data_IF_521579996594
#
_entry.id   IF_521579996594
#
_cell.length_a   1.000
_cell.length_b   1.000
_cell.length_c   1.000
_cell.angle_alpha   90.00
_cell.angle_beta   90.00
_cell.angle_gamma   90.00
#
_symmetry.space_group_name_H-M   'P 1'
#
loop_
_entity.id
_entity.type
_entity.pdbx_description
1 polymer ?
#
# COMPACT_ATOMS: atom_id res chain seq x y z
N UNK A 1 13.51 -40.40 -13.77
CA UNK A 1 14.65 -40.66 -14.84
C UNK A 1 15.14 -38.72 -14.98
N UNK A 2 16.24 -38.62 -14.22
CA UNK A 2 16.83 -37.61 -13.40
C UNK A 2 17.99 -37.29 -14.88
N UNK A 3 18.03 -36.15 -15.61
CA UNK A 3 18.74 -36.16 -16.44
C UNK A 3 19.94 -35.55 -15.96
N UNK A 4 21.10 -36.06 -16.29
CA UNK A 4 22.56 -35.43 -15.55
C UNK A 4 23.10 -33.98 -16.76
N UNK A 5 22.30 -33.12 -16.79
CA UNK A 5 23.14 -32.15 -16.97
C UNK A 5 24.20 -31.69 -16.88
N UNK A 6 25.38 -32.08 -17.56
CA UNK A 6 26.91 -31.90 -17.82
C UNK A 6 26.85 -30.43 -17.40
N UNK A 7 28.41 -29.65 -17.00
CA UNK A 7 28.50 -28.52 -16.27
C UNK A 7 28.46 -27.42 -17.42
N UNK A 8 29.03 -27.84 -18.60
CA UNK A 8 28.60 -27.20 -19.93
C UNK A 8 27.18 -27.27 -21.04
N UNK A 9 26.47 -27.74 -20.41
CA UNK A 9 25.03 -27.68 -20.97
C UNK A 9 24.05 -26.58 -19.69
N UNK A 10 24.30 -26.61 -18.51
CA UNK A 10 23.94 -26.04 -17.84
C UNK A 10 24.78 -24.02 -17.85
N UNK A 11 25.95 -24.14 -18.25
CA UNK A 11 26.49 -22.76 -18.46
C UNK A 11 26.17 -22.36 -20.06
N UNK A 12 25.63 -22.93 -21.01
CA UNK A 12 24.61 -22.58 -22.18
C UNK A 12 22.98 -21.83 -22.07
N UNK A 13 22.74 -23.09 -21.31
CA UNK A 13 21.30 -22.18 -20.68
C UNK A 13 21.16 -21.29 -19.76
N UNK A 14 22.24 -21.22 -18.57
CA UNK A 14 21.97 -19.87 -18.31
C UNK A 14 22.56 -18.54 -19.11
N UNK A 15 24.01 -19.06 -19.76
CA UNK A 15 23.59 -17.48 -21.02
C UNK A 15 22.65 -17.39 -21.80
N UNK A 16 21.83 -18.32 -22.16
CA UNK A 16 20.85 -17.89 -22.73
C UNK A 16 19.48 -17.25 -21.96
N UNK A 17 19.36 -17.61 -20.71
CA UNK A 17 18.68 -16.74 -19.74
C UNK A 17 19.07 -15.72 -19.28
N UNK A 18 19.85 -15.29 -19.08
CA UNK A 18 21.17 -14.03 -19.11
C UNK A 18 20.61 -13.34 -20.35
N UNK A 19 20.88 -13.50 -21.40
CA UNK A 19 20.42 -12.64 -22.76
C UNK A 19 19.17 -13.03 -23.18
N UNK A 20 17.99 -13.95 -22.41
CA UNK A 20 16.80 -13.65 -22.94
C UNK A 20 15.91 -12.98 -21.97
N UNK A 21 16.45 -12.53 -20.71
CA UNK A 21 15.90 -11.44 -19.72
C UNK A 21 16.45 -10.31 -19.58
N UNK A 22 16.65 -9.96 -20.71
CA UNK A 22 16.46 -7.91 -21.07
C UNK A 22 15.38 -8.14 -21.85
N UNK A 23 14.50 -7.46 -21.11
CA UNK A 23 13.21 -6.88 -21.67
C UNK A 23 13.92 -5.81 -23.04
N UNK A 24 13.54 -5.84 -24.02
CA UNK A 24 13.93 -5.00 -24.96
C UNK A 24 14.16 -3.29 -24.45
N UNK A 25 14.96 -2.87 -24.47
CA UNK A 25 15.14 -1.35 -23.71
C UNK A 25 14.04 -0.56 -24.20
N UNK A 26 13.14 -0.24 -23.49
CA UNK A 26 11.98 0.88 -24.08
C UNK A 26 12.59 1.89 -24.84
N UNK A 27 13.03 1.85 -25.93
CA UNK A 27 13.51 2.76 -26.95
C UNK A 27 12.41 4.15 -26.73
N UNK A 28 12.66 5.18 -26.03
CA UNK A 28 12.14 6.05 -25.69
C UNK A 28 12.19 7.04 -27.20
N UNK A 29 10.74 6.53 -27.28
CA UNK A 29 11.09 7.42 -28.93
C UNK A 29 10.71 8.56 -29.22
N UNK A 30 11.84 9.51 -28.84
CA UNK A 30 11.85 11.18 -28.77
C UNK A 30 11.19 11.62 -30.32
N UNK A 31 10.14 12.63 -29.80
CA UNK A 31 10.16 13.25 -31.11
C UNK A 31 10.92 13.72 -31.71
N UNK A 32 11.02 14.09 -33.22
CA UNK A 32 11.99 14.89 -33.88
C UNK A 32 12.54 16.13 -33.27
N UNK A 33 11.46 16.99 -33.01
CA UNK A 33 11.97 18.13 -32.24
C UNK A 33 12.68 18.10 -30.86
N UNK A 34 12.19 17.11 -30.59
CA UNK A 34 12.92 16.73 -29.09
C UNK A 34 14.41 16.10 -28.95
N UNK A 35 14.21 15.65 -29.79
CA UNK A 35 15.82 14.77 -30.47
C UNK A 35 16.85 15.83 -31.04
N UNK A 36 16.38 17.01 -31.53
CA UNK A 36 16.92 18.26 -31.97
C UNK A 36 17.10 19.00 -30.88
N UNK A 37 16.80 18.87 -30.14
CA UNK A 37 17.09 20.19 -28.99
C UNK A 37 17.56 19.34 -27.89
N UNK A 38 18.00 17.90 -27.65
CA UNK A 38 19.09 17.56 -27.07
C UNK A 38 20.36 17.70 -27.61
N UNK A 39 20.34 17.51 -29.41
CA UNK A 39 21.43 17.70 -29.76
C UNK A 39 21.79 18.64 -29.64
N UNK A 40 21.10 19.78 -29.69
CA UNK A 40 21.62 21.16 -29.55
C UNK A 40 22.11 21.94 -28.47
N UNK A 41 21.63 20.97 -27.74
CA UNK A 41 21.69 21.32 -26.13
C UNK A 41 23.73 20.44 -25.83
N UNK A 42 23.65 19.37 -26.18
CA UNK A 42 24.79 18.53 -26.73
C UNK A 42 25.65 18.75 -26.65
N UNK A 43 25.72 19.29 -28.13
CA UNK A 43 26.70 20.18 -28.56
C UNK A 43 27.29 21.36 -28.55
N UNK A 44 26.60 21.99 -26.96
CA UNK A 44 27.10 23.12 -26.58
C UNK A 44 27.80 22.76 -25.25
N UNK A 45 27.93 21.75 -25.02
CA UNK A 45 28.57 21.24 -23.87
C UNK A 45 30.12 20.15 -23.88
N UNK A 46 30.71 20.80 -23.00
CA UNK A 46 31.73 20.35 -22.81
C UNK A 46 31.75 18.11 -22.81
N UNK A 47 33.01 17.54 -22.36
CA UNK A 47 32.97 16.62 -22.35
C UNK A 47 32.46 15.99 -20.47
N UNK A 48 32.69 16.86 -19.68
CA UNK A 48 33.27 16.86 -18.68
C UNK A 48 31.41 17.41 -18.02
N UNK A 49 30.82 18.31 -18.76
CA UNK A 49 29.52 19.03 -18.46
C UNK A 49 28.66 17.34 -18.99
N UNK A 50 28.70 16.98 -20.18
CA UNK A 50 28.00 15.47 -20.47
C UNK A 50 28.01 14.65 -19.78
N UNK A 51 29.75 14.10 -19.00
CA UNK A 51 29.44 13.33 -17.52
C UNK A 51 28.49 13.52 -16.51
N UNK A 52 28.87 14.63 -15.95
CA UNK A 52 28.42 15.58 -14.85
C UNK A 52 26.75 15.40 -15.25
N UNK A 53 26.09 15.50 -16.17
CA UNK A 53 24.71 15.14 -16.77
C UNK A 53 24.20 13.99 -16.18
N UNK A 54 25.25 12.56 -15.99
CA UNK A 54 24.91 11.48 -15.62
C UNK A 54 25.52 11.32 -14.47
N UNK A 55 25.82 12.02 -13.64
CA UNK A 55 25.78 12.02 -12.13
C UNK A 55 24.21 12.33 -11.23
N UNK A 56 23.58 11.63 -11.40
CA UNK A 56 22.42 11.93 -10.55
C UNK A 56 22.41 12.31 -9.00
N UNK A 57 22.53 13.57 -8.78
CA UNK A 57 22.68 13.74 -7.20
C UNK A 57 21.15 13.08 -6.39
N UNK A 58 21.66 12.44 -5.38
CA UNK A 58 20.43 11.92 -5.10
C UNK A 58 20.09 13.81 -3.81
N UNK A 59 19.46 14.13 -4.24
CA UNK A 59 19.13 15.37 -3.47
C UNK A 59 18.05 14.66 -2.28
N UNK A 60 18.36 14.95 -1.20
CA UNK A 60 17.29 15.00 -0.38
C UNK A 60 16.56 16.11 -0.26
N UNK A 61 15.35 16.45 -0.37
CA UNK A 61 14.54 17.57 -0.18
C UNK A 61 13.94 17.48 0.88
N UNK A 62 13.56 18.18 1.97
CA UNK A 62 12.69 18.48 3.20
C UNK A 62 11.81 19.13 2.71
N UNK A 63 10.36 18.47 3.21
CA UNK A 63 8.87 19.10 2.69
C UNK A 63 8.76 20.40 3.82
N UNK A 64 8.96 21.21 3.79
CA UNK A 64 8.83 22.70 4.24
C UNK A 64 7.60 22.34 4.89
N UNK A 65 6.86 21.40 4.66
CA UNK A 65 5.23 21.30 4.99
C UNK A 65 4.71 19.81 5.53
N UNK A 66 5.95 19.29 5.78
CA UNK A 66 5.49 18.14 5.90
C UNK A 66 4.89 17.93 7.24
N UNK A 67 5.24 18.56 8.82
CA UNK A 67 4.68 18.56 9.98
C UNK A 67 2.96 18.99 9.65
N UNK A 68 2.89 19.92 8.74
CA UNK A 68 1.36 20.49 8.62
C UNK A 68 0.63 19.41 8.16
N UNK A 69 1.08 19.06 6.71
CA UNK A 69 0.31 17.52 5.97
C UNK A 69 0.03 16.52 7.49
N UNK A 70 0.95 16.17 8.33
CA UNK A 70 0.97 15.18 9.23
C UNK A 70 -0.47 15.48 9.57
N UNK A 71 -0.22 17.15 10.63
CA UNK A 71 -1.20 17.49 11.29
C UNK A 71 -2.63 16.81 10.74
N UNK A 72 -2.79 17.59 9.56
CA UNK A 72 -4.03 17.39 8.71
C UNK A 72 -4.35 16.10 8.51
N UNK A 73 -3.70 14.70 8.38
CA UNK A 73 -3.84 13.89 8.16
C UNK A 73 -4.86 13.03 9.56
N UNK A 74 -3.65 13.50 10.55
CA UNK A 74 -4.35 13.38 11.79
C UNK A 74 -5.84 13.54 12.00
N UNK A 75 -6.09 15.15 12.02
CA UNK A 75 -7.52 15.61 11.87
C UNK A 75 -8.49 14.97 11.02
N UNK A 76 -7.93 13.80 9.83
CA UNK A 76 -8.65 13.65 8.72
C UNK A 76 -9.11 12.52 8.51
N UNK A 77 -8.58 11.27 9.97
CA UNK A 77 -9.00 10.19 9.76
C UNK A 77 -10.24 9.76 10.13
N UNK A 78 -10.69 9.14 9.74
CA UNK A 78 -12.66 8.74 9.94
C UNK A 78 -12.94 7.54 10.59
N UNK A 79 -13.30 7.00 11.40
CA UNK A 79 -13.71 6.19 11.89
C UNK A 79 -15.26 5.75 11.22
N UNK A 80 -15.36 4.85 10.08
CA UNK A 80 -16.71 4.69 9.81
C UNK A 80 -17.54 3.53 10.59
N UNK A 81 -16.99 2.69 11.10
CA UNK A 81 -17.59 1.35 12.17
C UNK A 81 -16.54 0.82 12.64
N UNK A 82 -17.00 0.69 13.87
CA UNK A 82 -16.08 0.37 15.54
C UNK A 82 -16.69 -0.72 15.84
N UNK A 83 -17.16 -1.85 15.02
CA UNK A 83 -18.27 -3.20 16.20
C UNK A 83 -17.34 -3.60 17.48
N UNK A 84 -18.10 -3.52 18.31
CA UNK A 84 -17.61 -4.47 19.77
C UNK A 84 -16.64 -3.28 20.28
N UNK A 85 -16.56 -1.90 19.87
CA UNK A 85 -15.34 -1.01 20.34
C UNK A 85 -14.30 -1.52 20.69
N UNK A 86 -13.89 -2.01 19.71
CA UNK A 86 -12.51 -2.84 19.28
C UNK A 86 -11.55 -1.68 18.84
N UNK A 87 -11.33 -0.67 18.21
CA UNK A 87 -10.81 0.93 18.56
C UNK A 87 -10.85 1.71 20.02
N UNK A 88 -9.65 2.01 20.19
CA UNK A 88 -8.60 2.07 19.53
C UNK A 88 -8.12 0.53 20.64
N UNK A 89 -7.37 -0.08 19.81
CA UNK A 89 -6.26 -1.32 20.26
C UNK A 89 -5.01 -1.29 21.33
N UNK A 90 -4.97 -2.27 21.74
CA UNK A 90 -4.12 -2.01 23.04
C UNK A 90 -2.57 -2.72 22.57
N UNK A 91 -1.52 -1.65 22.18
CA UNK A 91 -0.13 -1.33 22.31
C UNK A 91 1.01 -2.54 22.60
N UNK A 92 0.31 -2.95 23.92
CA UNK A 92 0.67 -4.01 24.56
C UNK A 92 0.36 -5.26 24.34
N UNK A 93 -1.11 -5.43 24.41
CA UNK A 93 -1.47 -6.73 24.26
C UNK A 93 -2.02 -7.49 23.23
N UNK A 94 -2.36 -6.77 22.29
CA UNK A 94 -3.05 -7.03 21.02
C UNK A 94 -2.18 -7.91 19.97
N UNK A 95 -2.85 -8.83 19.67
CA UNK A 95 -1.97 -9.80 18.97
C UNK A 95 -2.12 -9.51 17.64
N UNK A 96 -1.43 -8.77 16.31
CA UNK A 96 -2.40 -8.26 14.70
C UNK A 96 -1.71 -9.03 14.47
N UNK A 97 -2.47 -9.26 12.88
CA UNK A 97 -1.86 -10.06 11.96
C UNK A 97 -2.15 -8.72 11.07
N UNK A 98 -0.92 -7.93 10.22
CA UNK A 98 -0.92 -6.82 9.73
C UNK A 98 -0.51 -7.19 8.40
N UNK A 99 -1.93 -6.32 6.98
CA UNK A 99 -1.63 -7.16 5.93
C UNK A 99 -2.04 -5.74 5.14
N UNK A 100 -0.92 -5.49 4.16
CA UNK A 100 -1.53 -4.38 2.91
C UNK A 100 -1.79 -5.09 1.55
N UNK A 101 -2.71 -4.44 0.87
CA UNK A 101 -3.60 -5.41 0.15
C UNK A 101 -3.44 -4.13 -1.09
N UNK A 102 -2.78 -4.37 -2.15
CA UNK A 102 -3.05 -3.61 -2.84
C UNK A 102 -3.19 -3.93 -4.87
N UNK A 103 -4.57 -3.16 -5.34
CA UNK A 103 -5.06 -3.29 -6.30
C UNK A 103 -4.17 -2.86 -7.93
N UNK A 104 -3.05 -1.99 -7.14
CA UNK A 104 -1.86 -1.62 -7.97
C UNK A 104 -1.06 -2.58 -8.90
N UNK A 105 -0.76 -2.90 -10.30
CA UNK A 105 0.19 -4.06 -10.68
C UNK A 105 1.58 -3.06 -10.15
N UNK A 106 2.50 -3.51 -9.55
CA UNK A 106 3.75 -3.28 -9.56
C UNK A 106 3.74 -2.56 -7.60
N UNK A 107 2.05 -2.54 -7.63
CA UNK A 107 1.87 -2.11 -6.28
C UNK A 107 2.69 -2.83 -4.76
N UNK A 108 3.44 -4.03 -4.91
CA UNK A 108 3.53 -4.98 -4.02
C UNK A 108 4.16 -4.37 -2.50
N UNK A 109 4.66 -2.93 -2.68
CA UNK A 109 4.99 -2.20 -1.63
C UNK A 109 4.22 -0.81 -1.06
N UNK A 110 3.10 -0.72 -1.40
CA UNK A 110 2.38 -0.28 -1.29
C UNK A 110 1.52 -0.34 0.18
N UNK A 111 2.14 0.61 1.11
CA UNK A 111 1.61 0.41 2.79
C UNK A 111 2.77 0.19 3.17
N UNK A 112 4.10 0.45 2.77
CA UNK A 112 5.64 0.17 3.44
C UNK A 112 5.83 1.03 4.80
N UNK A 113 4.73 2.96 4.66
CA UNK A 113 4.97 3.46 5.85
C UNK A 113 4.09 3.13 6.65
N UNK A 114 2.69 3.08 6.59
CA UNK A 114 1.91 2.22 7.38
C UNK A 114 2.84 0.72 8.40
N UNK A 115 3.26 -0.02 7.62
CA UNK A 115 3.96 -1.49 8.32
C UNK A 115 5.06 -0.85 8.88
N UNK A 116 5.81 -0.18 8.70
CA UNK A 116 6.72 0.97 9.98
C UNK A 116 6.67 1.41 10.46
N UNK A 117 5.66 2.01 10.45
CA UNK A 117 4.77 3.09 12.37
C UNK A 117 3.88 2.23 12.36
N UNK A 118 3.26 1.33 12.36
CA UNK A 118 2.86 -0.05 13.14
C UNK A 118 4.00 -0.64 14.12
N UNK A 119 5.08 -1.07 13.23
CA UNK A 119 6.23 -1.87 13.92
C UNK A 119 7.31 -0.69 15.02
N UNK A 120 7.07 0.66 14.97
CA UNK A 120 7.14 1.35 15.81
C UNK A 120 6.17 1.49 17.19
N UNK A 121 5.09 1.01 17.26
CA UNK A 121 4.23 1.06 18.52
C UNK A 121 4.43 -0.44 18.55
N UNK A 122 3.63 -1.55 17.93
CA UNK A 122 4.03 -2.62 18.51
C UNK A 122 4.15 -3.68 17.16
N UNK A 123 4.97 -5.03 17.71
CA UNK A 123 5.58 -5.79 16.54
C UNK A 123 4.22 -7.05 16.09
N UNK A 124 3.88 -6.57 14.81
CA UNK A 124 2.73 -7.49 14.78
C UNK A 124 3.48 -9.11 14.57
N UNK A 125 2.56 -10.33 14.61
CA UNK A 125 2.51 -11.41 14.98
C UNK A 125 3.07 -11.90 13.62
N UNK A 126 2.52 -11.33 12.67
CA UNK A 126 2.98 -11.87 11.06
C UNK A 126 2.39 -10.72 10.59
N UNK A 127 3.13 -10.38 9.69
CA UNK A 127 3.19 -9.60 8.22
C UNK A 127 2.91 -9.91 6.60
N UNK A 128 2.03 -9.02 6.25
CA UNK A 128 1.88 -9.32 4.72
C UNK A 128 1.52 -8.45 3.91
N UNK A 129 2.27 -8.93 2.49
CA UNK A 129 2.32 -7.66 1.70
C UNK A 129 1.70 -8.48 0.23
N UNK A 130 0.75 -8.28 -0.42
CA UNK A 130 0.26 -8.38 -1.87
C UNK A 130 0.25 -7.20 -2.50
N UNK A 131 -0.14 -7.63 -4.39
CA UNK A 131 -0.50 -6.52 -4.78
C UNK A 131 -1.34 -7.39 -6.22
N UNK A 132 -1.55 -6.60 -7.42
CA UNK A 132 -2.29 -7.58 -8.12
C UNK A 132 -1.48 -8.68 -8.85
N UNK A 133 -0.07 -9.25 -8.59
CA UNK A 133 0.54 -9.98 -9.27
C UNK A 133 0.69 -11.24 -8.39
N UNK A 134 0.55 -10.79 -6.85
CA UNK A 134 0.85 -11.47 -6.16
C UNK A 134 -0.11 -12.98 -6.32
N UNK A 135 1.22 -14.53 -6.67
CA UNK A 135 0.16 -15.16 -6.34
C UNK A 135 -0.60 -15.97 -5.17
N UNK A 136 -1.57 -16.57 -5.85
CA UNK A 136 -2.39 -16.94 -4.73
C UNK A 136 -1.69 -18.13 -3.60
N UNK A 137 -1.02 -18.78 -3.80
CA UNK A 137 -0.66 -20.03 -2.95
C UNK A 137 0.63 -18.84 -1.81
N UNK A 138 0.79 -17.69 -2.09
CA UNK A 138 1.34 -16.62 -0.90
C UNK A 138 -0.02 -16.32 0.12
N UNK A 139 -0.80 -15.62 -0.53
CA UNK A 139 -2.26 -15.38 0.16
C UNK A 139 -2.58 -16.60 1.23
N UNK A 140 -2.55 -18.12 0.59
CA UNK A 140 -3.34 -19.30 1.31
C UNK A 140 -2.26 -19.57 2.38
N UNK A 141 -0.78 -19.18 2.32
CA UNK A 141 0.17 -19.10 3.27
C UNK A 141 0.13 -18.07 4.33
N UNK A 142 -0.23 -16.47 4.01
CA UNK A 142 -0.59 -15.58 5.14
C UNK A 142 -1.60 -16.09 5.49
N UNK A 143 -2.59 -16.68 5.35
CA UNK A 143 -3.76 -17.34 5.85
C UNK A 143 -3.57 -18.40 6.85
N UNK A 144 -2.83 -18.96 6.56
CA UNK A 144 -2.37 -19.97 7.72
C UNK A 144 -1.77 -19.12 9.00
N UNK A 145 -1.29 -18.02 8.74
CA UNK A 145 -0.51 -17.26 10.01
C UNK A 145 -1.63 -16.46 10.34
N UNK A 146 -2.97 -16.50 10.47
CA UNK A 146 -3.79 -15.37 10.50
C UNK A 146 -4.03 -16.34 12.23
N UNK A 147 -4.15 -17.75 12.42
CA UNK A 147 -4.50 -18.42 13.24
C UNK A 147 -3.85 -17.47 14.66
N UNK A 148 -2.40 -17.33 14.65
CA UNK A 148 -1.59 -16.75 15.63
C UNK A 148 -1.77 -14.95 16.12
N UNK A 149 -2.73 -14.60 15.29
CA UNK A 149 -3.85 -13.62 15.45
C UNK A 149 -4.88 -13.27 16.16
N UNK A 150 -4.82 -12.34 17.16
CA UNK A 150 -6.59 -11.97 17.67
C UNK A 150 -6.73 -11.03 17.20
N UNK A 151 -6.34 -10.49 15.99
CA UNK A 151 -7.20 -9.31 15.29
C UNK A 151 -6.06 -9.27 13.61
N UNK A 152 -7.31 -8.88 13.20
CA UNK A 152 -6.56 -9.20 11.54
C UNK A 152 -6.88 -7.12 11.27
N UNK A 153 -5.64 -6.38 10.67
CA UNK A 153 -5.75 -5.20 10.21
C UNK A 153 -5.00 -5.20 9.03
N UNK A 154 -5.97 -4.52 8.22
CA UNK A 154 -5.62 -4.88 6.30
C UNK A 154 -5.69 -3.13 5.99
N UNK A 155 -4.61 -2.83 5.38
CA UNK A 155 -4.26 -1.50 5.05
C UNK A 155 -4.41 -1.89 3.14
N UNK A 156 -5.88 -1.07 2.66
CA UNK A 156 -6.58 -0.87 1.39
C UNK A 156 -5.69 -0.15 0.49
N UNK A 157 -4.76 -0.45 -0.43
CA UNK A 157 -4.73 0.41 -1.75
C UNK A 157 -4.85 0.15 -3.11
N UNK A 158 -5.74 1.44 -3.99
CA UNK A 158 -6.26 1.24 -5.07
C UNK A 158 -5.83 2.47 -5.55
N UNK A 159 -5.09 2.98 -6.74
CA UNK A 159 -4.57 4.12 -7.08
C UNK A 159 -5.27 4.04 -8.47
N UNK A 160 -5.61 5.63 -8.68
CA UNK A 160 -6.11 5.85 -9.83
C UNK A 160 -4.85 6.07 -10.93
N UNK A 161 -5.11 5.40 -12.07
CA UNK A 161 -3.75 5.48 -13.02
C UNK A 161 -4.32 5.28 -14.19
N UNK A 162 -3.74 6.29 -15.28
CA UNK A 162 -4.60 6.28 -16.53
C UNK A 162 -3.54 4.71 -17.11
N UNK A 163 -5.12 4.65 -17.52
CA UNK A 163 -5.40 2.78 -18.55
C UNK A 163 -5.47 1.68 -17.77
N UNK A 164 -5.64 2.24 -16.12
CA UNK A 164 -6.12 1.19 -15.48
C UNK A 164 -7.68 0.74 -15.40
N UNK A 165 -8.22 1.87 -15.39
CA UNK A 165 -9.78 1.63 -16.11
C UNK A 165 -10.73 1.84 -14.72
N UNK A 166 -10.26 1.15 -13.36
CA UNK A 166 -10.71 1.44 -12.01
C UNK A 166 -10.01 2.10 -11.07
N UNK A 167 -10.95 2.58 -9.97
CA UNK A 167 -10.40 3.24 -8.84
C UNK A 167 -10.46 2.27 -7.77
N UNK A 168 -11.54 1.37 -8.09
CA UNK A 168 -11.87 0.25 -7.11
C UNK A 168 -10.76 -1.03 -6.70
N UNK A 169 -11.16 -2.27 -6.11
CA UNK A 169 -10.28 -2.77 -5.79
C UNK A 169 -10.74 -3.77 -6.35
N UNK A 170 -9.54 -4.60 -6.35
CA UNK A 170 -9.84 -6.22 -7.29
C UNK A 170 -10.24 -6.81 -6.79
N UNK A 171 -11.76 -7.84 -7.38
CA UNK A 171 -12.29 -9.12 -7.07
C UNK A 171 -11.77 -9.75 -6.68
N UNK A 172 -10.57 -10.16 -6.15
CA UNK A 172 -9.93 -10.64 -5.61
C UNK A 172 -9.80 -10.78 -4.29
N UNK A 173 -9.29 -9.25 -3.80
CA UNK A 173 -9.44 -8.95 -2.63
C UNK A 173 -10.64 -8.73 -2.04
N UNK A 174 -11.57 -8.29 -2.87
CA UNK A 174 -13.10 -8.16 -2.44
C UNK A 174 -12.89 -9.18 -1.61
N UNK A 175 -13.57 -10.47 -2.43
CA UNK A 175 -13.75 -11.94 -2.44
C UNK A 175 -12.87 -12.48 -0.70
N UNK A 176 -11.54 -12.30 -0.82
CA UNK A 176 -10.84 -12.40 0.51
C UNK A 176 -11.44 -11.69 1.66
N UNK A 177 -11.40 -10.45 1.57
CA UNK A 177 -11.94 -9.26 2.48
C UNK A 177 -12.97 -10.09 3.02
N UNK A 178 -14.16 -10.13 2.18
CA UNK A 178 -15.15 -10.97 2.45
C UNK A 178 -15.33 -12.49 3.74
N UNK A 179 -14.55 -13.12 2.78
CA UNK A 179 -14.14 -14.62 3.81
C UNK A 179 -13.41 -14.13 5.08
N UNK A 180 -12.76 -12.85 4.77
CA UNK A 180 -11.90 -13.04 6.55
C UNK A 180 -12.97 -12.26 7.63
N UNK A 181 -14.27 -11.06 6.90
CA UNK A 181 -15.12 -10.89 7.94
C UNK A 181 -15.34 -12.06 8.12
N UNK A 182 -16.22 -12.86 7.93
CA UNK A 182 -16.80 -14.46 8.48
C UNK A 182 -15.96 -15.51 9.21
N UNK A 183 -15.13 -15.15 9.56
CA UNK A 183 -13.76 -15.59 10.48
C UNK A 183 -13.63 -15.27 11.94
N UNK A 184 -13.25 -16.05 12.79
CA UNK A 184 -13.44 -15.43 13.99
C UNK A 184 -12.45 -14.03 14.78
N UNK A 185 -11.77 -13.96 13.88
CA UNK A 185 -10.75 -12.65 13.89
C UNK A 185 -11.47 -11.87 13.41
N UNK A 186 -11.94 -10.46 14.23
CA UNK A 186 -12.37 -9.15 13.83
C UNK A 186 -11.71 -8.90 12.92
N UNK A 187 -11.92 -8.27 11.99
CA UNK A 187 -10.75 -7.40 10.48
C UNK A 187 -11.07 -5.94 10.74
N UNK A 188 -9.86 -5.23 10.78
CA UNK A 188 -10.08 -3.63 10.22
C UNK A 188 -9.15 -3.46 9.42
N UNK A 189 -10.50 -2.92 8.23
CA UNK A 189 -10.10 -2.47 7.36
C UNK A 189 -9.34 -0.84 7.44
N UNK A 190 -8.78 -0.60 6.46
CA UNK A 190 -8.06 0.68 6.57
C UNK A 190 -8.31 1.01 5.01
N UNK A 191 -8.67 2.39 4.77
CA UNK A 191 -8.76 2.53 3.01
C UNK A 191 -7.95 3.82 2.76
N UNK A 192 -6.73 3.32 2.21
CA UNK A 192 -5.70 4.56 1.79
C UNK A 192 -6.13 4.68 0.17
N UNK A 193 -7.54 4.91 -0.03
CA UNK A 193 -7.97 5.89 -1.79
C UNK A 193 -9.11 6.00 -0.96
N UNK A 194 -10.03 4.98 -1.88
CA UNK A 194 -12.10 5.40 -2.39
C UNK A 194 -12.35 5.26 -0.53
N UNK A 195 -13.50 5.46 -0.06
CA UNK A 195 -14.01 5.25 1.08
C UNK A 195 -15.36 4.48 0.40
N UNK A 196 -15.65 4.27 -0.70
CA UNK A 196 -16.77 3.07 -1.40
C UNK A 196 -15.99 1.97 -1.07
N UNK A 197 -14.95 1.64 -1.20
CA UNK A 197 -14.19 0.24 -0.75
C UNK A 197 -15.69 -0.60 0.35
N UNK A 198 -15.68 0.04 1.10
CA UNK A 198 -16.92 -1.15 2.04
C UNK A 198 -17.75 -1.25 1.33
N UNK A 199 -18.68 -0.66 0.47
CA UNK A 199 -19.34 -1.49 -0.08
C UNK A 199 -19.27 -2.81 -0.60
N UNK A 200 -18.19 -3.23 -0.89
CA UNK A 200 -18.34 -4.78 -1.21
C UNK A 200 -18.03 -5.64 0.21
N UNK A 201 -18.06 -5.04 1.32
CA UNK A 201 -17.89 -5.86 2.61
C UNK A 201 -18.37 -4.77 3.59
N UNK A 202 -19.79 -4.82 3.80
CA UNK A 202 -20.25 -3.86 4.76
C UNK A 202 -20.54 -4.70 6.35
N UNK A 203 -20.20 -5.76 6.28
CA UNK A 203 -19.89 -6.99 7.01
C UNK A 203 -18.98 -6.88 8.25
N UNK A 204 -18.07 -6.21 7.94
CA UNK A 204 -16.58 -5.79 8.33
C UNK A 204 -16.53 -5.02 10.05
N UNK A 205 -15.74 -5.59 10.93
CA UNK A 205 -16.18 -5.25 12.20
C UNK A 205 -15.47 -3.47 12.07
N UNK A 206 -14.29 -3.83 11.81
CA UNK A 206 -14.04 -1.83 11.35
C UNK A 206 -13.49 -1.60 10.64
N UNK A 207 -14.04 -0.28 9.71
CA UNK A 207 -13.68 0.63 8.97
C UNK A 207 -13.20 1.80 9.41
N UNK A 208 -12.08 2.32 8.53
CA UNK A 208 -11.16 3.33 8.79
C UNK A 208 -10.78 4.01 7.45
N UNK A 209 -11.28 5.25 7.13
CA UNK A 209 -11.29 6.32 6.12
C UNK A 209 -9.75 6.81 6.48
N UNK A 210 -8.14 6.40 5.61
CA UNK A 210 -7.07 7.28 5.78
C UNK A 210 -7.30 8.65 4.41
N UNK A 211 -7.99 8.32 3.28
CA UNK A 211 -8.49 8.93 2.02
C UNK A 211 -7.31 8.76 1.29
N UNK A 212 -6.01 8.85 1.34
CA UNK A 212 -4.63 9.05 0.85
C UNK A 212 -3.70 8.18 0.94
N UNK A 213 -3.09 7.56 0.07
CA UNK A 213 -1.52 6.55 0.14
C UNK A 213 -0.15 7.44 0.81
N UNK A 214 -0.44 8.47 1.17
CA UNK A 214 0.69 9.26 1.64
C UNK A 214 1.24 8.45 3.01
N UNK A 215 2.65 8.94 2.60
CA UNK A 215 2.95 8.20 4.15
C UNK A 215 2.99 8.98 5.82
N UNK A 216 2.48 9.95 5.24
CA UNK A 216 2.12 10.44 6.76
C UNK A 216 0.45 10.44 6.64
N UNK A 217 -0.33 9.99 5.71
CA UNK A 217 -1.69 9.40 6.05
C UNK A 217 -1.22 8.10 6.64
N UNK A 218 -0.36 7.06 5.93
CA UNK A 218 -0.14 5.73 6.75
C UNK A 218 0.10 5.86 8.36
N UNK A 219 0.88 6.56 8.59
CA UNK A 219 1.74 7.27 10.06
C UNK A 219 0.32 7.61 10.76
N UNK A 220 -0.57 8.74 10.20
CA UNK A 220 -1.73 9.33 11.12
C UNK A 220 -2.42 7.72 11.56
N UNK A 221 -2.50 6.95 10.48
CA UNK A 221 -3.96 5.76 10.92
C UNK A 221 -3.06 4.71 11.40
N UNK A 222 -1.54 4.61 11.63
CA UNK A 222 -0.99 3.70 12.43
C UNK A 222 -1.27 4.42 13.97
N UNK A 223 -0.91 5.69 14.05
CA UNK A 223 -0.77 6.27 15.63
C UNK A 223 -2.58 6.15 16.28
N UNK A 224 -3.42 6.33 14.90
CA UNK A 224 -5.08 6.32 15.23
C UNK A 224 -5.80 5.04 15.65
N UNK A 225 -5.34 3.81 15.33
CA UNK A 225 -5.60 2.38 15.45
C UNK A 225 -5.22 2.48 17.32
N UNK A 226 -3.91 2.70 17.41
CA UNK A 226 -3.50 2.85 18.83
C UNK A 226 -3.61 3.73 19.60
N UNK A 227 -4.61 4.50 19.43
CA UNK A 227 -5.47 5.74 20.25
C UNK A 227 -4.37 6.91 20.55
N UNK A 228 -3.02 6.62 20.03
CA UNK A 228 -2.34 8.19 19.98
C UNK A 228 -2.38 9.48 19.70
N UNK A 229 -3.56 9.54 18.88
CA UNK A 229 -4.50 10.33 18.23
C UNK A 229 -5.66 10.46 18.55
N UNK A 230 -6.65 10.94 18.85
CA UNK A 230 -8.61 11.00 18.11
C UNK A 230 -8.99 10.51 16.89
N UNK A 231 -9.79 9.96 16.92
CA UNK A 231 -10.41 9.45 15.79
C UNK A 231 -11.69 10.70 15.54
N UNK A 232 -11.71 11.85 14.59
CA UNK A 232 -12.60 12.92 14.86
C UNK A 232 -13.07 13.12 13.33
N UNK A 233 -12.90 11.98 12.44
CA UNK A 233 -12.96 12.82 10.62
C UNK A 233 -14.19 12.66 10.20
N UNK A 234 -15.24 13.16 9.33
CA UNK A 234 -16.27 13.11 9.21
C UNK A 234 -16.44 12.66 7.62
N UNK A 235 -17.00 11.48 7.47
CA UNK A 235 -17.17 11.28 5.64
C UNK A 235 -17.29 12.45 4.63
N UNK A 236 -16.58 12.60 3.86
CA UNK A 236 -17.09 14.18 2.92
C UNK A 236 -17.45 13.92 1.81
N UNK A 237 -18.46 12.49 1.97
CA UNK A 237 -19.38 11.82 0.74
C UNK A 237 -20.00 11.03 1.61
N UNK A 238 -21.11 10.45 1.14
CA UNK A 238 -22.24 9.31 0.87
C UNK A 238 -21.42 8.13 0.47
N UNK A 239 -21.70 7.00 1.34
CA UNK A 239 -21.16 5.17 1.38
C UNK A 239 -22.55 5.00 0.49
N UNK A 240 -23.06 4.83 -0.07
CA UNK A 240 -24.41 4.35 -0.75
C UNK A 240 -24.52 2.78 -0.30
N UNK A 241 -25.65 2.79 0.08
CA UNK A 241 -26.30 1.46 1.08
C UNK A 241 -25.66 1.04 2.44
N UNK A 242 -24.35 2.17 2.71
CA UNK A 242 -23.86 2.10 4.37
C UNK A 242 -23.80 3.23 4.77
N UNK A 243 -23.63 4.30 4.85
CA UNK A 243 -23.40 5.63 5.68
C UNK A 243 -23.84 6.67 4.57
N UNK A 244 -24.37 8.21 5.49
CA UNK A 244 -24.91 9.01 4.80
C UNK A 244 -23.39 10.00 5.09
N UNK A 245 -23.02 11.15 4.01
CA UNK A 245 -22.00 11.95 4.60
C UNK A 245 -22.15 12.58 5.69
N UNK A 246 -20.99 13.26 6.39
CA UNK A 246 -21.04 13.66 7.47
C UNK A 246 -21.22 12.42 8.70
N UNK A 247 -21.27 11.35 8.23
CA UNK A 247 -21.04 10.16 9.23
C UNK A 247 -19.58 10.18 10.05
N UNK A 248 -19.34 10.10 11.01
CA UNK A 248 -17.98 9.01 11.38
C UNK A 248 -18.15 9.25 13.02
N UNK A 249 -17.12 7.98 13.68
CA UNK A 249 -17.63 7.90 14.93
C UNK A 249 -16.23 8.48 15.94
N UNK A 250 -16.78 9.34 17.07
CA UNK A 250 -15.35 9.66 17.70
C UNK A 250 -14.76 8.81 18.08
N UNK A 251 -13.80 8.45 18.35
CA UNK A 251 -12.62 7.60 19.55
C UNK A 251 -11.70 9.07 20.28
N UNK A 252 -12.15 9.05 20.98
CA UNK A 252 -10.83 10.14 21.97
C UNK A 252 -9.86 9.36 22.43
N UNK A 253 -8.28 9.41 22.23
CA UNK A 253 -7.46 9.77 22.19
C UNK A 253 -7.25 8.78 23.51
N UNK A 254 -6.41 7.96 23.68
CA UNK A 254 -6.19 6.99 24.52
C UNK A 254 -4.88 7.69 25.52
N UNK A 255 -5.83 8.22 26.99
CA UNK A 255 -4.12 8.06 27.62
C UNK A 255 -3.39 7.38 28.28
#
# INVERSE_FOLDING_TARGET
MIVKLTKRRLGIILVVLILGSCAPPSRIKMEPREAKWVQKMLAQMSLQEKVAQMVCCRVKGTYLHREVALKIFESSITCVKNQGGLLPLDKEKSKIALWTLSSDPGGYFAGRAFIRSVGEIIQPVSQFQADAFTGQEFIDQALKELEKAEVVVIGLFSRLRSGKGSVDLQPRFIELIKKLAHQPQPVIAISFGSPYFLQHFPEIDVYVCAYRYADEAQQAAARALFGEIPLQGRLPVSIPGCFPRGHGLLIPRKN
#
